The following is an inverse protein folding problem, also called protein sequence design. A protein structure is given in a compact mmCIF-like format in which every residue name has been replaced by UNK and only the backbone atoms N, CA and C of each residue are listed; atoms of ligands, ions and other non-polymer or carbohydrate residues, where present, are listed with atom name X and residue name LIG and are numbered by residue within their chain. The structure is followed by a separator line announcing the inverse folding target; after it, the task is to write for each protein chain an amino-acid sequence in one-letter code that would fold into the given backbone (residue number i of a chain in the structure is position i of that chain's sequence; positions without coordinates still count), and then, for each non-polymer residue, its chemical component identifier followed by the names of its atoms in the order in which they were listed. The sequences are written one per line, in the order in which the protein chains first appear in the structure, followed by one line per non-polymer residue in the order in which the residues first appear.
data_IF_701672155091
#
_entry.id   IF_701672155091
#
_cell.length_a   1.000
_cell.length_b   1.000
_cell.length_c   1.000
_cell.angle_alpha   90.00
_cell.angle_beta   90.00
_cell.angle_gamma   90.00
#
_symmetry.space_group_name_H-M   'P 1'
#
loop_
_entity.id
_entity.type
_entity.pdbx_description
1 polymer ?
#
# COMPACT_ATOMS: atom_id res chain seq x y z
N UNK A 1 -8.74 14.23 -1.16
CA UNK A 1 -8.34 12.76 -1.16
C UNK A 1 -9.81 11.64 -1.03
N UNK A 2 -10.05 11.29 0.03
CA UNK A 2 -10.74 10.43 0.34
C UNK A 2 -12.25 10.84 0.10
N UNK A 3 -12.82 12.58 0.22
CA UNK A 3 -13.59 12.61 -0.21
C UNK A 3 -14.41 12.71 -1.38
N UNK A 4 -13.04 13.30 -2.11
CA UNK A 4 -13.05 12.94 -3.69
C UNK A 4 -13.16 11.25 -4.17
N UNK A 5 -12.74 10.60 -3.25
CA UNK A 5 -12.60 8.88 -4.10
C UNK A 5 -14.28 8.55 -4.03
N UNK A 6 -15.23 8.60 -2.34
CA UNK A 6 -16.40 8.78 -2.08
C UNK A 6 -17.64 9.43 -3.60
N UNK A 7 -17.07 10.68 -4.04
CA UNK A 7 -17.59 11.74 -4.75
C UNK A 7 -17.67 10.91 -6.24
N UNK A 8 -16.64 10.41 -6.65
CA UNK A 8 -16.53 9.68 -7.75
C UNK A 8 -17.38 8.40 -7.61
N UNK A 9 -17.12 7.60 -6.56
CA UNK A 9 -17.54 6.25 -6.37
C UNK A 9 -19.22 6.80 -6.69
N UNK A 10 -19.86 7.74 -5.71
CA UNK A 10 -21.48 8.13 -5.79
C UNK A 10 -21.76 8.62 -7.29
N UNK A 11 -20.55 9.28 -8.31
CA UNK A 11 -21.29 9.51 -9.51
C UNK A 11 -21.33 8.24 -10.26
N UNK A 12 -19.96 7.48 -10.03
CA UNK A 12 -20.13 5.78 -10.78
C UNK A 12 -21.82 5.18 -10.45
N UNK A 13 -22.01 5.25 -9.29
CA UNK A 13 -23.44 4.80 -9.03
C UNK A 13 -24.57 5.29 -9.96
N UNK A 14 -24.20 6.29 -9.62
CA UNK A 14 -25.48 7.27 -9.99
C UNK A 14 -25.51 7.33 -11.65
N UNK A 15 -24.64 7.21 -12.60
CA UNK A 15 -24.62 6.97 -13.83
C UNK A 15 -23.91 6.32 -14.76
N UNK A 16 -23.09 5.19 -14.42
CA UNK A 16 -22.30 4.07 -14.94
C UNK A 16 -23.48 3.24 -16.12
N UNK A 17 -24.88 3.43 -15.34
CA UNK A 17 -25.70 2.49 -16.08
C UNK A 17 -25.86 2.92 -17.50
N UNK A 18 -25.37 4.62 -17.83
CA UNK A 18 -25.68 4.78 -18.78
C UNK A 18 -24.87 4.78 -19.93
N UNK A 19 -23.74 4.08 -19.60
CA UNK A 19 -22.32 3.92 -20.07
C UNK A 19 -22.42 2.10 -20.39
N UNK A 20 -23.19 1.94 -20.13
CA UNK A 20 -23.60 -0.14 -20.08
C UNK A 20 -23.04 -0.59 -19.33
N UNK A 21 -22.49 0.30 -17.87
CA UNK A 21 -21.94 -0.74 -16.87
C UNK A 21 -23.25 -1.18 -15.55
N UNK A 22 -22.48 -1.78 -14.48
CA UNK A 22 -24.28 -2.39 -13.85
C UNK A 22 -23.64 -2.30 -12.07
N UNK A 23 -24.16 -0.64 -11.90
CA UNK A 23 -24.19 0.09 -10.42
C UNK A 23 -23.95 -0.80 -8.84
N UNK A 24 -24.48 -2.45 -9.71
CA UNK A 24 -24.46 -2.77 -8.77
C UNK A 24 -23.59 -4.12 -8.64
N UNK A 25 -22.74 -4.08 -9.79
CA UNK A 25 -21.65 -5.03 -9.39
C UNK A 25 -19.69 -3.80 -9.84
N UNK A 26 -19.66 -2.81 -9.04
CA UNK A 26 -18.64 -2.40 -9.28
C UNK A 26 -17.51 -3.06 -8.31
N UNK A 27 -16.14 -3.03 -8.85
CA UNK A 27 -15.15 -3.66 -7.89
C UNK A 27 -14.66 -2.45 -7.90
N UNK A 28 -13.86 -2.11 -7.05
CA UNK A 28 -12.36 -0.93 -6.33
C UNK A 28 -11.65 -2.35 -6.38
N UNK A 29 -9.90 -0.98 -7.24
CA UNK A 29 -8.40 -2.03 -6.86
C UNK A 29 -7.76 -0.97 -7.09
N UNK A 30 -7.08 -1.28 -6.17
CA UNK A 30 -5.80 -0.03 -6.30
C UNK A 30 -4.26 -0.99 -6.06
N UNK A 31 -3.27 -0.43 -6.62
CA UNK A 31 -1.68 -1.02 -5.94
C UNK A 31 -1.28 -0.20 -5.22
N UNK A 32 -0.61 -0.64 -4.25
CA UNK A 32 0.43 0.01 -3.57
C UNK A 32 -0.31 1.33 -2.69
N UNK A 33 0.00 2.57 -2.89
CA UNK A 33 -0.83 3.66 -2.39
C UNK A 33 -2.46 3.71 -2.90
N UNK A 34 -2.41 2.91 -3.79
CA UNK A 34 -3.82 2.60 -4.66
C UNK A 34 -4.91 1.64 -3.60
N UNK A 35 -3.72 0.59 -3.40
CA UNK A 35 -4.74 0.08 -2.41
C UNK A 35 -4.89 0.06 -0.91
N UNK A 36 -3.74 0.95 -0.29
CA UNK A 36 -4.17 1.58 0.82
C UNK A 36 -5.49 2.40 0.84
N UNK A 37 -5.87 2.85 -0.03
CA UNK A 37 -6.95 3.86 -0.59
C UNK A 37 -8.10 2.94 -0.86
N UNK A 38 -8.06 2.05 -1.35
CA UNK A 38 -9.28 0.86 -0.97
C UNK A 38 -9.26 0.17 0.57
N UNK A 39 -8.48 -0.07 1.16
CA UNK A 39 -8.76 -0.27 2.55
C UNK A 39 -8.88 1.00 2.84
N UNK A 40 -8.78 2.31 3.04
CA UNK A 40 -9.80 3.48 3.59
C UNK A 40 -11.11 3.28 3.08
N UNK A 41 -11.58 3.13 1.67
CA UNK A 41 -13.03 2.62 1.73
C UNK A 41 -13.83 2.09 2.41
N UNK A 42 -12.79 0.43 3.06
CA UNK A 42 -13.46 -0.07 3.65
C UNK A 42 -13.62 -0.09 4.91
N UNK A 43 -12.84 1.23 5.23
CA UNK A 43 -12.77 1.68 7.00
C UNK A 43 -13.62 3.10 6.73
N UNK A 44 -14.80 3.67 5.66
CA UNK A 44 -15.36 4.53 5.68
C UNK A 44 -16.72 4.21 5.99
N UNK A 45 -17.50 5.11 6.77
CA UNK A 45 -18.82 4.50 6.57
C UNK A 45 -19.76 5.52 5.54
N UNK A 46 -19.34 6.64 4.97
CA UNK A 46 -19.48 7.34 3.64
C UNK A 46 -18.94 6.48 2.07
N UNK A 47 -18.58 5.00 2.18
CA UNK A 47 -18.51 4.22 0.90
C UNK A 47 -19.78 2.93 1.18
N UNK A 48 -20.53 3.15 2.38
CA UNK A 48 -21.47 2.06 2.63
C UNK A 48 -22.44 1.95 0.59
N UNK A 49 -22.42 1.20 0.14
CA UNK A 49 -23.16 0.34 -1.07
C UNK A 49 -22.30 1.75 -2.33
N UNK A 50 -21.55 1.57 -2.61
CA UNK A 50 -20.93 2.63 -3.62
C UNK A 50 -19.87 1.62 -4.20
N UNK A 51 -19.97 0.26 -3.80
CA UNK A 51 -18.85 -0.83 -4.42
C UNK A 51 -19.40 -2.23 -3.57
N UNK A 52 -19.26 -3.27 -4.43
CA UNK A 52 -19.75 -4.48 -4.01
C UNK A 52 -18.23 -5.51 -3.88
N UNK A 53 -17.03 -5.25 -4.53
CA UNK A 53 -15.92 -5.52 -4.32
C UNK A 53 -15.01 -4.86 -4.35
N UNK A 54 -13.98 -5.40 -3.83
CA UNK A 54 -12.45 -4.94 -3.23
C UNK A 54 -11.54 -5.94 -3.48
N UNK A 55 -10.07 -5.26 -4.57
CA UNK A 55 -9.34 -5.67 -4.78
C UNK A 55 -7.57 -5.08 -4.19
N UNK A 56 -7.29 -5.20 -2.98
CA UNK A 56 -5.54 -4.42 -2.56
C UNK A 56 -4.84 -5.41 -3.59
N UNK A 57 -3.83 -4.60 -4.03
CA UNK A 57 -2.53 -5.26 -4.43
C UNK A 57 -1.39 -4.05 -4.22
N UNK A 58 -0.72 -5.19 -3.05
CA UNK A 58 0.57 -4.76 -2.79
C UNK A 58 0.18 -3.51 -1.52
N UNK A 59 -0.81 -2.93 -0.95
CA UNK A 59 -1.32 -1.79 -0.57
C UNK A 59 -1.33 -2.97 1.32
N UNK A 60 -1.24 -1.59 1.91
CA UNK A 60 -1.51 -2.00 3.34
C UNK A 60 -1.88 -0.44 3.87
N UNK A 61 -2.42 -0.76 5.43
CA UNK A 61 -3.01 0.55 5.93
C UNK A 61 -1.90 1.42 6.18
N UNK A 62 -1.97 2.48 5.80
CA UNK A 62 -1.65 3.76 6.39
C UNK A 62 -1.68 5.00 6.76
N UNK A 63 -2.30 5.44 8.24
CA UNK A 63 -2.96 6.37 8.51
C UNK A 63 -2.17 7.90 8.72
N UNK A 64 -2.41 8.97 8.91
CA UNK A 64 -1.84 10.11 10.50
C UNK A 64 -3.08 10.15 11.18
N UNK A 65 -2.75 10.04 12.23
CA UNK A 65 -3.65 10.30 13.86
C UNK A 65 -4.37 11.69 13.25
N UNK A 66 -5.00 12.18 13.70
CA UNK A 66 -5.78 13.11 13.71
C UNK A 66 -5.25 14.52 14.57
N UNK A 67 -4.66 14.11 15.40
CA UNK A 67 -3.46 15.03 16.18
C UNK A 67 -2.44 15.42 15.68
N UNK A 68 -2.23 14.25 15.30
CA UNK A 68 -0.62 14.55 14.28
C UNK A 68 -0.55 15.66 13.38
N UNK A 69 -1.70 15.03 12.09
CA UNK A 69 -2.60 16.05 11.31
C UNK A 69 -2.67 17.40 11.44
N UNK A 70 -3.48 17.56 12.79
CA UNK A 70 -3.64 18.78 13.64
C UNK A 70 -2.08 19.82 13.55
N UNK A 71 -1.32 19.58 14.23
CA UNK A 71 -0.06 19.40 14.67
C UNK A 71 0.47 20.52 13.18
N UNK A 72 0.55 19.38 12.04
CA UNK A 72 1.34 19.58 10.69
C UNK A 72 0.49 20.63 10.24
N UNK A 73 -1.07 20.61 10.23
CA UNK A 73 -1.58 21.96 9.67
C UNK A 73 -1.56 23.41 10.46
N UNK A 74 -1.11 23.32 11.55
CA UNK A 74 -1.09 24.50 12.81
C UNK A 74 0.72 24.91 12.52
N UNK A 75 1.30 24.04 12.31
CA UNK A 75 3.08 24.39 11.75
C UNK A 75 2.85 24.96 10.27
N UNK A 76 1.63 24.28 9.38
CA UNK A 76 2.24 25.30 7.61
C UNK A 76 1.85 26.51 8.17
N UNK A 77 0.05 26.59 8.79
CA UNK A 77 -0.01 27.90 9.05
C UNK A 77 0.75 29.36 9.58
N UNK A 78 1.71 28.32 10.63
CA UNK A 78 3.01 29.36 11.31
C UNK A 78 3.88 29.74 10.13
N UNK A 79 3.81 28.84 9.54
CA UNK A 79 4.86 28.78 8.41
C UNK A 79 4.63 30.33 6.94
N UNK A 80 3.28 29.67 6.65
CA UNK A 80 2.61 30.49 5.57
C UNK A 80 2.34 31.97 6.30
N UNK A 81 2.55 32.48 7.71
CA UNK A 81 2.12 33.75 8.40
C UNK A 81 0.32 33.60 8.31
N UNK A 82 -0.44 32.89 8.55
CA UNK A 82 -2.10 32.85 8.17
C UNK A 82 -2.37 32.37 9.77
N UNK A 83 -3.27 32.98 9.90
CA UNK A 83 -3.70 32.92 11.33
C UNK A 83 -5.16 32.34 10.93
N UNK A 84 -5.48 31.06 12.06
CA UNK A 84 -6.86 29.90 11.71
C UNK A 84 -8.34 31.07 11.54
N UNK A 85 -8.10 32.67 11.83
CA UNK A 85 -9.32 33.06 11.18
C UNK A 85 -9.13 33.90 9.96
N UNK A 86 -8.03 33.26 9.45
CA UNK A 86 -7.67 33.86 8.30
C UNK A 86 -7.43 32.63 6.84
N UNK A 87 -8.31 31.52 7.59
CA UNK A 87 -7.75 30.21 6.80
C UNK A 87 -8.25 30.23 5.07
N UNK A 88 -9.22 30.99 5.12
CA UNK A 88 -9.83 30.78 3.30
C UNK A 88 -8.83 31.80 2.60
N UNK A 89 -7.17 32.69 3.21
CA UNK A 89 -6.60 32.59 2.63
C UNK A 89 -5.70 31.87 1.76
N UNK A 90 -5.35 30.52 2.59
CA UNK A 90 -4.87 28.79 1.72
C UNK A 90 -5.47 29.39 0.47
N UNK A 91 -6.71 29.16 -0.19
CA UNK A 91 -7.34 29.51 -1.83
C UNK A 91 -6.98 30.41 -2.06
N UNK A 92 -6.17 31.09 -2.03
CA UNK A 92 -5.10 32.13 -2.59
C UNK A 92 -3.67 31.76 -2.92
N UNK A 93 -3.38 30.90 -1.89
CA UNK A 93 -2.07 30.60 -1.68
C UNK A 93 -1.06 29.97 -3.07
N UNK A 94 -0.13 29.91 -3.69
CA UNK A 94 0.24 29.30 -5.02
C UNK A 94 0.44 27.81 -4.62
N UNK A 95 0.14 27.05 -5.26
CA UNK A 95 0.24 25.46 -5.00
C UNK A 95 1.62 25.24 -4.98
N UNK A 96 2.88 25.75 -4.74
CA UNK A 96 4.40 25.25 -4.98
C UNK A 96 4.17 26.04 -3.61
N UNK A 97 4.29 27.54 -2.78
CA UNK A 97 4.34 27.70 -1.47
C UNK A 97 3.80 26.59 -0.71
N UNK A 98 2.51 26.22 -0.99
CA UNK A 98 2.07 25.68 0.31
C UNK A 98 2.11 24.17 -0.05
N UNK A 99 2.55 23.89 -0.80
CA UNK A 99 3.15 22.69 -0.85
C UNK A 99 5.10 22.41 -0.08
N UNK A 100 5.57 23.66 -0.55
CA UNK A 100 6.81 23.48 0.00
C UNK A 100 6.97 23.90 1.68
N UNK A 101 5.75 25.23 2.12
CA UNK A 101 5.37 25.48 3.45
C UNK A 101 4.87 23.79 4.11
N UNK A 102 4.01 23.28 3.99
CA UNK A 102 3.46 22.06 4.49
C UNK A 102 4.44 20.38 4.19
N UNK A 103 4.91 20.42 3.32
CA UNK A 103 6.39 19.73 3.47
C UNK A 103 7.30 20.00 4.92
N UNK A 104 7.89 21.32 4.46
CA UNK A 104 8.28 21.47 6.08
C UNK A 104 7.95 21.49 7.06
N UNK A 105 6.66 21.76 7.48
CA UNK A 105 5.61 21.61 8.40
C UNK A 105 5.89 20.12 9.18
N UNK A 106 5.92 19.44 7.70
CA UNK A 106 5.51 17.87 8.38
C UNK A 106 6.83 17.02 8.69
N UNK A 107 8.07 17.85 8.12
CA UNK A 107 9.41 17.52 8.28
C UNK A 107 9.30 18.14 9.72
N UNK A 108 8.99 19.15 10.63
CA UNK A 108 9.02 19.85 11.59
C UNK A 108 8.61 18.56 12.76
N UNK A 109 7.38 18.46 12.72
CA UNK A 109 6.81 17.42 12.71
C UNK A 109 7.06 16.02 13.30
N UNK A 110 7.85 15.64 11.89
CA UNK A 110 8.24 14.49 12.47
C UNK A 110 9.44 14.23 12.86
N UNK A 111 10.41 15.15 12.92
CA UNK A 111 11.69 15.38 13.75
C UNK A 111 11.12 15.31 15.67
N UNK A 112 10.04 16.54 15.45
CA UNK A 112 9.54 16.23 17.53
C UNK A 112 8.95 15.21 17.64
N UNK A 113 8.33 14.28 16.73
CA UNK A 113 7.79 13.42 17.32
C UNK A 113 8.78 11.94 16.94
N UNK A 114 10.02 12.10 16.63
CA UNK A 114 11.31 11.22 16.42
C UNK A 114 10.62 10.03 15.31
N UNK A 115 10.10 10.40 14.29
CA UNK A 115 9.35 9.75 13.13
C UNK A 115 9.63 10.41 11.90
N UNK A 116 9.85 9.80 10.62
CA UNK A 116 9.26 10.22 9.20
C UNK A 116 7.63 10.35 9.07
N UNK A 117 7.87 11.09 8.53
CA UNK A 117 6.40 11.94 8.53
C UNK A 117 5.67 11.52 6.79
N UNK A 118 5.14 11.50 6.56
CA UNK A 118 4.39 11.23 4.71
C UNK A 118 3.25 11.67 4.55
N UNK A 119 2.54 12.30 3.44
CA UNK A 119 1.31 12.31 3.04
C UNK A 119 0.38 10.93 3.38
N UNK A 120 -1.02 10.74 3.97
CA UNK A 120 -1.67 9.64 4.07
C UNK A 120 -3.11 9.99 4.45
N UNK A 121 -3.98 9.63 4.61
CA UNK A 121 -5.34 9.31 4.66
C UNK A 121 -4.87 9.99 6.30
N UNK A 122 -6.18 10.73 6.73
CA UNK A 122 -6.24 10.93 8.83
C UNK A 122 -7.11 10.10 9.14
N UNK A 123 -6.83 9.17 9.79
CA UNK A 123 -7.81 8.38 10.75
C UNK A 123 -8.24 9.78 11.96
N UNK A 124 -9.60 9.65 11.39
CA UNK A 124 -10.31 10.93 11.76
C UNK A 124 -11.73 10.45 12.84
N UNK A 125 -12.23 8.85 12.43
CA UNK A 125 -13.23 8.32 13.05
C UNK A 125 -14.20 8.95 12.74
N UNK A 126 -14.28 9.95 11.73
CA UNK A 126 -15.48 9.97 10.53
C UNK A 126 -15.65 9.50 9.52
N UNK A 127 -14.68 10.40 8.74
CA UNK A 127 -14.33 9.44 7.09
C UNK A 127 -13.20 8.46 7.16
N UNK A 128 -12.92 8.04 8.39
CA UNK A 128 -12.07 7.20 8.42
C UNK A 128 -11.95 6.40 9.39
N UNK A 129 -12.64 5.45 10.11
CA UNK A 129 -12.47 4.21 11.00
C UNK A 129 -11.35 3.76 11.03
N UNK A 130 -11.15 3.51 12.96
CA UNK A 130 -9.90 2.60 13.17
C UNK A 130 -9.99 0.87 12.74
N UNK A 131 -11.50 0.90 12.39
CA UNK A 131 -11.95 -0.59 12.18
C UNK A 131 -12.84 -0.40 10.66
N UNK A 132 -12.68 -1.61 10.04
CA UNK A 132 -13.65 -1.71 9.29
C UNK A 132 -14.95 -2.13 8.95
N UNK A 133 -16.02 -1.09 8.30
CA UNK A 133 -17.49 -1.28 8.53
C UNK A 133 -17.92 -2.30 8.47
N UNK A 134 -18.54 -3.06 9.34
CA UNK A 134 -19.38 -4.25 9.47
C UNK A 134 -20.22 -4.41 8.02
N UNK A 135 -20.63 -3.24 7.38
CA UNK A 135 -21.60 -4.21 5.96
C UNK A 135 -20.53 -4.25 4.82
N UNK A 136 -18.99 -4.67 5.17
CA UNK A 136 -18.05 -4.96 4.78
C UNK A 136 -17.78 -6.48 4.92
N UNK A 137 -18.57 -6.70 5.40
CA UNK A 137 -18.17 -8.14 5.95
C UNK A 137 -18.87 -9.13 4.63
N UNK A 138 -19.96 -8.67 4.06
CA UNK A 138 -20.76 -9.43 3.26
C UNK A 138 -20.03 -9.66 2.12
N UNK A 139 -18.81 -8.67 1.72
CA UNK A 139 -18.72 -8.27 -0.10
C UNK A 139 -17.37 -9.22 -0.39
N UNK A 140 -16.54 -9.81 -0.75
CA UNK A 140 -15.49 -10.13 -1.70
C UNK A 140 -14.26 -9.41 -1.09
N UNK A 141 -13.41 -9.65 -0.40
CA UNK A 141 -11.84 -8.58 -0.76
C UNK A 141 -11.15 -9.51 -1.01
N UNK A 142 -10.25 -9.04 -1.77
CA UNK A 142 -8.96 -10.15 -2.34
C UNK A 142 -7.81 -9.13 -1.70
N UNK A 143 -6.87 -9.36 -1.07
CA UNK A 143 -5.63 -9.15 -0.93
C UNK A 143 -4.56 -10.02 -1.34
N UNK A 144 -3.29 -8.69 -1.89
CA UNK A 144 -2.17 -9.85 -2.33
C UNK A 144 -1.23 -9.22 -2.67
N UNK A 145 -0.15 -9.67 -2.57
CA UNK A 145 0.98 -9.10 -3.21
C UNK A 145 2.17 -9.28 -4.27
N UNK A 146 3.42 -9.15 -5.20
CA UNK A 146 4.28 -10.02 -5.55
C UNK A 146 5.24 -10.47 -4.68
N UNK A 147 5.82 -11.41 -5.57
CA UNK A 147 6.73 -12.43 -4.27
C UNK A 147 8.15 -11.92 -4.26
N UNK A 148 8.04 -10.50 -4.97
CA UNK A 148 9.76 -9.97 -4.95
C UNK A 148 9.52 -8.38 -3.60
N UNK A 149 8.50 -7.79 -4.14
CA UNK A 149 8.06 -6.37 -3.84
C UNK A 149 9.40 -5.76 -4.13
N UNK A 150 9.54 -4.33 -2.82
CA UNK A 150 11.04 -3.98 -2.96
C UNK A 150 11.85 -4.16 -3.04
N UNK A 151 12.37 -5.47 -2.72
CA UNK A 151 13.39 -6.26 -2.66
C UNK A 151 14.04 -6.42 -3.97
N UNK A 152 13.51 -6.68 -4.81
CA UNK A 152 13.66 -6.92 -6.34
C UNK A 152 14.56 -5.78 -6.96
N UNK A 153 14.21 -4.57 -6.28
CA UNK A 153 14.63 -3.45 -7.13
C UNK A 153 16.52 -3.37 -7.07
N UNK A 154 16.61 -4.73 -6.19
CA UNK A 154 18.56 -4.22 -5.92
C UNK A 154 18.93 -5.25 -7.13
N UNK A 155 17.91 -5.84 -7.81
CA UNK A 155 18.58 -6.77 -9.02
C UNK A 155 18.09 -5.98 -9.94
N UNK A 156 17.84 -4.52 -10.11
CA UNK A 156 17.84 -4.29 -11.38
C UNK A 156 19.15 -2.74 -11.59
N UNK A 157 19.98 -2.66 -10.25
CA UNK A 157 20.94 -1.78 -10.10
C UNK A 157 21.97 -2.68 -11.21
N UNK A 158 22.49 -1.78 -11.79
CA UNK A 158 23.35 -2.04 -13.18
C UNK A 158 25.18 -2.69 -12.33
N UNK A 159 25.56 -2.00 -10.75
CA UNK A 159 26.28 -2.33 -10.01
C UNK A 159 26.00 -3.54 -9.17
N UNK A 160 25.16 -4.16 -9.26
CA UNK A 160 24.53 -5.37 -8.42
C UNK A 160 25.04 -6.62 -9.35
N UNK A 161 25.69 -7.82 -8.08
CA UNK A 161 25.97 -8.68 -9.13
C UNK A 161 24.20 -9.66 -9.51
N UNK A 162 24.35 -10.00 -10.43
CA UNK A 162 23.09 -11.02 -11.14
C UNK A 162 23.06 -12.34 -10.15
N UNK A 163 21.78 -12.54 -9.26
CA UNK A 163 21.70 -13.34 -8.27
C UNK A 163 21.56 -14.48 -8.54
N UNK A 164 21.46 -14.58 -9.70
CA UNK A 164 21.58 -16.63 -10.45
C UNK A 164 23.15 -16.85 -10.64
N UNK A 165 24.28 -15.93 -10.78
CA UNK A 165 25.87 -15.79 -10.67
C UNK A 165 25.85 -15.76 -9.21
N UNK A 166 25.46 -15.54 -8.08
CA UNK A 166 26.46 -16.19 -7.08
C UNK A 166 26.31 -17.31 -6.59
N UNK A 167 27.74 -17.02 -5.96
CA UNK A 167 28.01 -18.96 -5.53
C UNK A 167 27.51 -19.24 -4.21
N UNK A 168 27.43 -20.12 -3.46
CA UNK A 168 27.17 -20.43 -2.60
C UNK A 168 27.34 -19.86 -0.98
N UNK A 169 28.75 -19.69 -1.44
CA UNK A 169 29.49 -18.37 -0.36
C UNK A 169 28.26 -17.22 -0.29
N UNK A 170 28.49 -16.61 -1.42
CA UNK A 170 28.13 -15.47 -1.57
C UNK A 170 26.40 -15.52 -1.23
N UNK A 171 25.74 -16.40 -1.17
CA UNK A 171 24.21 -16.16 -0.68
C UNK A 171 23.97 -16.46 0.54
N UNK A 172 25.19 -16.91 0.70
CA UNK A 172 24.93 -17.72 2.42
C UNK A 172 25.46 -16.39 3.38
N UNK A 173 26.61 -15.45 2.71
CA UNK A 173 26.63 -13.72 3.02
C UNK A 173 25.69 -12.91 2.99
N UNK A 174 25.09 -13.03 1.88
CA UNK A 174 23.97 -11.87 1.74
C UNK A 174 22.48 -12.42 2.65
N UNK A 175 22.30 -13.77 2.83
CA UNK A 175 21.83 -14.17 3.52
C UNK A 175 22.14 -13.86 5.34
N UNK A 176 22.97 -13.85 5.55
CA UNK A 176 23.43 -13.14 7.00
C UNK A 176 23.42 -12.25 6.91
N UNK A 177 24.09 -11.49 5.98
CA UNK A 177 23.60 -9.99 6.30
C UNK A 177 22.24 -9.62 6.69
N UNK A 178 21.60 -10.18 5.69
CA UNK A 178 19.56 -9.84 5.67
C UNK A 178 18.72 -10.31 6.99
N UNK A 179 19.23 -11.53 7.68
CA UNK A 179 19.05 -12.32 8.65
C UNK A 179 19.62 -12.88 9.63
N UNK A 180 20.82 -12.62 10.37
CA UNK A 180 22.03 -12.04 10.90
C UNK A 180 22.14 -13.71 11.57
N UNK A 181 21.94 -14.09 12.62
CA UNK A 181 21.92 -15.75 13.09
C UNK A 181 21.00 -16.90 13.01
N UNK A 182 19.83 -15.79 12.53
CA UNK A 182 18.55 -16.85 11.59
C UNK A 182 18.80 -17.08 10.47
N UNK A 183 19.84 -16.68 9.53
CA UNK A 183 20.06 -16.70 8.27
C UNK A 183 20.01 -18.33 7.50
N UNK A 184 20.45 -19.27 8.31
CA UNK A 184 20.47 -20.98 8.03
C UNK A 184 18.89 -21.57 7.94
N UNK A 185 18.54 -20.75 8.76
CA UNK A 185 17.13 -21.36 9.53
C UNK A 185 15.81 -20.82 8.22
N UNK A 186 16.21 -20.11 7.78
CA UNK A 186 15.67 -18.99 6.74
C UNK A 186 15.58 -19.64 5.29
N UNK A 187 17.04 -19.88 5.30
CA UNK A 187 17.48 -20.63 4.18
C UNK A 187 16.61 -22.20 4.13
N UNK A 188 16.57 -22.83 4.65
CA UNK A 188 15.96 -24.05 5.51
C UNK A 188 14.38 -23.69 5.08
N UNK A 189 13.87 -23.32 5.64
CA UNK A 189 12.20 -22.36 5.84
C UNK A 189 11.92 -22.55 4.32
N UNK A 190 12.53 -21.87 3.54
CA UNK A 190 12.25 -21.16 2.10
C UNK A 190 12.71 -22.25 1.59
N UNK A 191 13.77 -22.69 1.21
CA UNK A 191 13.18 -23.82 0.49
C UNK A 191 12.30 -25.19 0.48
N UNK A 192 11.76 -25.38 2.12
CA UNK A 192 11.19 -26.32 2.23
C UNK A 192 9.78 -25.81 1.67
N UNK A 193 9.45 -24.71 1.58
CA UNK A 193 8.43 -24.00 0.90
C UNK A 193 8.14 -23.73 0.09
N UNK A 194 9.35 -23.68 -1.04
CA UNK A 194 9.54 -23.39 -2.37
C UNK A 194 10.69 -23.92 -2.83
N UNK A 195 10.17 -25.52 -2.99
CA UNK A 195 11.00 -26.40 -3.64
C UNK A 195 11.62 -25.91 -5.21
N UNK A 196 10.75 -25.35 -5.77
CA UNK A 196 10.96 -24.75 -7.08
C UNK A 196 12.39 -23.72 -7.17
N UNK A 197 12.23 -22.73 -6.44
CA UNK A 197 13.46 -22.04 -6.09
C UNK A 197 14.77 -22.47 -5.79
N UNK A 198 15.33 -21.12 -5.64
CA UNK A 198 16.73 -21.41 -5.64
C UNK A 198 17.13 -20.79 -4.03
N UNK A 199 18.36 -20.91 -3.68
CA UNK A 199 18.83 -20.03 -2.53
C UNK A 199 18.16 -18.71 -2.21
N UNK A 200 18.97 -18.17 -3.28
CA UNK A 200 19.07 -17.10 -3.46
C UNK A 200 17.83 -16.06 -3.41
N UNK A 201 16.72 -16.81 -3.65
CA UNK A 201 15.28 -16.13 -3.64
C UNK A 201 14.90 -15.74 -2.30
N UNK A 202 15.87 -16.63 -1.58
CA UNK A 202 15.05 -16.74 0.02
C UNK A 202 16.20 -14.99 0.57
N UNK A 203 17.34 -14.41 -0.51
CA UNK A 203 17.20 -13.03 -0.08
C UNK A 203 15.91 -12.05 -0.69
N UNK A 204 15.39 -12.40 -1.61
CA UNK A 204 14.35 -11.25 -2.32
C UNK A 204 12.85 -11.52 -1.95
N UNK A 205 12.84 -12.61 -1.53
CA UNK A 205 11.40 -12.68 -0.95
C UNK A 205 10.93 -11.50 -0.46
N UNK A 206 9.43 -11.52 0.15
CA UNK A 206 9.05 -10.52 0.65
C UNK A 206 8.42 -10.36 1.69
N UNK A 207 8.66 -9.66 2.80
CA UNK A 207 7.78 -10.19 4.27
C UNK A 207 6.33 -9.42 3.99
N UNK A 208 5.48 -10.35 3.39
CA UNK A 208 4.06 -10.37 3.07
C UNK A 208 3.51 -10.10 4.58
N UNK A 209 3.85 -10.32 5.61
CA UNK A 209 2.40 -10.41 6.79
C UNK A 209 1.96 -8.83 6.67
N UNK A 210 2.93 -7.85 6.46
CA UNK A 210 1.97 -6.31 6.12
C UNK A 210 0.88 -6.51 5.67
N UNK A 211 0.56 -6.95 4.71
CA UNK A 211 -0.01 -7.42 3.74
C UNK A 211 -1.76 -8.30 4.09
N UNK A 212 -1.65 -8.97 4.46
CA UNK A 212 -2.25 -10.27 4.98
C UNK A 212 -2.65 -9.64 6.31
N UNK A 213 -2.57 -9.00 6.97
CA UNK A 213 -2.82 -7.99 8.19
C UNK A 213 -4.23 -7.43 7.70
N UNK A 214 -4.59 -7.09 6.73
CA UNK A 214 -6.20 -6.71 6.60
C UNK A 214 -6.56 -7.96 6.32
N UNK A 215 -6.80 -8.75 5.76
CA UNK A 215 -7.71 -10.02 6.12
C UNK A 215 -7.51 -10.76 7.51
N UNK A 216 -6.61 -10.30 8.00
CA UNK A 216 -6.68 -10.98 9.44
C UNK A 216 -7.71 -9.90 10.27
N UNK A 217 -7.54 -8.69 9.93
CA UNK A 217 -8.83 -8.09 10.84
C UNK A 217 -10.05 -8.25 9.86
N UNK A 218 -10.12 -8.37 8.99
CA UNK A 218 -11.73 -8.67 8.68
C UNK A 218 -11.85 -10.10 8.48
N UNK A 219 -11.08 -11.16 8.69
CA UNK A 219 -11.74 -12.47 9.79
C UNK A 219 -12.04 -12.15 11.17
N UNK A 220 -11.05 -11.51 12.00
CA UNK A 220 -11.57 -11.21 13.18
C UNK A 220 -12.90 -10.96 13.29
N UNK A 221 -13.12 -9.45 12.38
CA UNK A 221 -14.64 -8.92 12.39
C UNK A 221 -15.92 -9.83 12.08
N UNK A 222 -15.07 -10.84 11.43
CA UNK A 222 -16.37 -11.96 10.91
C UNK A 222 -16.78 -12.05 9.64
N UNK A 223 -16.08 -10.94 8.58
CA UNK A 223 -15.94 -11.22 7.41
C UNK A 223 -15.62 -12.79 6.91
N UNK A 224 -16.30 -13.61 5.72
CA UNK A 224 -16.26 -14.12 5.38
C UNK A 224 -15.27 -14.97 4.22
N UNK A 225 -15.58 -14.04 3.25
CA UNK A 225 -15.38 -13.79 1.63
C UNK A 225 -14.07 -13.03 1.14
N UNK A 226 -12.70 -13.59 2.18
CA UNK A 226 -11.54 -12.86 2.16
C UNK A 226 -10.52 -14.06 1.06
N UNK A 227 -10.14 -13.65 0.38
CA UNK A 227 -9.19 -14.05 -0.60
C UNK A 227 -7.54 -13.58 -0.88
N UNK A 228 -6.39 -14.37 -0.38
CA UNK A 228 -5.28 -13.64 -0.25
C UNK A 228 -4.40 -14.69 -1.69
N UNK A 229 -3.56 -13.22 -2.42
CA UNK A 229 -2.84 -14.32 -3.64
C UNK A 229 -1.43 -14.13 -3.68
N UNK A 230 -0.41 -14.40 -4.24
CA UNK A 230 0.42 -14.34 -4.24
C UNK A 230 1.30 -14.33 -5.95
N UNK A 231 1.86 -12.92 -6.05
CA UNK A 231 2.12 -13.48 -7.94
C UNK A 231 3.58 -13.52 -8.12
N UNK A 232 3.79 -15.27 -7.92
CA UNK A 232 4.93 -15.77 -8.16
C UNK A 232 5.85 -15.72 -9.59
N UNK A 233 5.12 -15.26 -10.67
CA UNK A 233 5.69 -14.90 -11.90
C UNK A 233 7.37 -14.20 -11.94
N UNK A 234 8.42 -15.46 -12.08
CA UNK A 234 9.70 -14.40 -12.65
C UNK A 234 9.90 -13.96 -14.00
N UNK A 235 10.21 -12.40 -14.26
CA UNK A 235 10.57 -12.23 -15.44
C UNK A 235 12.04 -13.18 -15.89
N UNK A 236 11.79 -13.03 -17.52
CA UNK A 236 13.05 -13.98 -18.00
C UNK A 236 14.64 -13.46 -18.18
N UNK A 237 14.17 -11.63 -17.22
CA UNK A 237 15.37 -10.91 -17.63
C UNK A 237 16.41 -11.10 -16.61
N UNK A 238 17.62 -11.61 -16.89
CA UNK A 238 18.92 -11.81 -16.12
C UNK A 238 18.66 -13.30 -15.52
N UNK A 239 18.43 -14.33 -16.37
CA UNK A 239 17.95 -15.92 -15.75
C UNK A 239 17.29 -15.83 -14.94
N UNK A 240 16.15 -15.11 -14.35
CA UNK A 240 14.85 -14.89 -13.78
C UNK A 240 15.39 -14.05 -12.31
N UNK A 241 14.16 -13.34 -12.65
CA UNK A 241 14.09 -12.15 -11.82
C UNK A 241 12.32 -12.11 -11.14
N UNK A 242 12.68 -12.54 -9.59
CA UNK A 242 11.16 -12.30 -8.77
C UNK A 242 10.20 -11.44 -9.42
N UNK A 243 9.02 -11.32 -9.56
CA UNK A 243 8.49 -9.87 -9.81
C UNK A 243 8.34 -8.61 -8.73
N UNK A 244 8.78 -7.82 -9.12
CA UNK A 244 9.03 -6.63 -7.95
C UNK A 244 7.37 -5.96 -8.04
N UNK A 245 7.60 -4.72 -6.72
CA UNK A 245 6.68 -3.88 -6.71
C UNK A 245 5.89 -3.04 -8.13
N UNK A 246 4.95 -3.31 -8.75
CA UNK A 246 4.04 -2.56 -9.26
C UNK A 246 4.36 -3.65 -10.58
N UNK A 247 5.32 -4.55 -10.86
CA UNK A 247 5.49 -5.97 -11.64
C UNK A 247 4.50 -6.40 -12.12
N UNK A 248 2.72 -7.04 -11.38
CA UNK A 248 1.77 -7.36 -11.66
C UNK A 248 1.12 -6.48 -12.84
N UNK A 249 1.09 -5.11 -12.47
CA UNK A 249 0.02 -4.19 -13.54
C UNK A 249 -0.27 -4.61 -14.84
N UNK A 250 1.16 -5.02 -15.71
CA UNK A 250 0.66 -5.44 -17.25
C UNK A 250 0.00 -6.79 -17.31
N UNK A 251 -0.11 -7.67 -16.49
CA UNK A 251 -1.42 -8.60 -16.45
C UNK A 251 -2.51 -8.63 -16.25
N UNK A 252 -2.58 -7.43 -15.23
CA UNK A 252 -4.08 -6.68 -14.91
C UNK A 252 -4.47 -6.10 -15.43
N UNK A 253 -3.86 -4.93 -16.47
CA UNK A 253 -4.16 -4.50 -17.75
C UNK A 253 -4.60 -5.15 -19.04
N UNK A 254 -3.84 -6.69 -18.95
CA UNK A 254 -3.52 -7.47 -20.35
C UNK A 254 -2.87 -6.39 -21.09
N UNK A 255 -1.67 -6.04 -20.78
CA UNK A 255 -0.81 -5.52 -21.75
C UNK A 255 0.59 -5.55 -22.05
N UNK A 256 0.72 -7.13 -21.35
CA UNK A 256 2.18 -7.80 -21.15
C UNK A 256 2.46 -8.14 -22.94
#
# INVERSE_FOLDING_TARGET
GTADMIASLQWVKENIANFGGDPDNVTIFGQSGGGGKVISMLASPEAEGLFNQAIVQSGSERYIEKDTAKKITEKTLEILGITDNQIEQLKEVPYDILDAAATEAMKQVGEELGTSLSWRPVLDEDYIQSNFQEWTNDIPVMVGSVFGEMNCWTALDPNETNKNSWTEEEVDAKLTEKYGDKAEAVKEAFLKAYPEKSACDAYYVADRTKFSKTLTKRVEAGATKNYDYVVSYESPIDGGVNLWHCGEIPFVFHNV
#
